data_IF_990406800817
#
_entry.id   IF_990406800817
#
_cell.length_a   1.000
_cell.length_b   1.000
_cell.length_c   1.000
_cell.angle_alpha   90.00
_cell.angle_beta   90.00
_cell.angle_gamma   90.00
#
_symmetry.space_group_name_H-M   'P 1'
#
loop_
_entity.id
_entity.type
_entity.pdbx_description
1 polymer ?
#
# COMPACT_ATOMS: atom_id res chain seq x y z
N UNK A 1 -15.20 6.04 25.08
CA UNK A 1 -15.31 6.36 23.89
C UNK A 1 -14.38 5.46 23.04
N UNK A 2 -14.31 4.90 21.81
CA UNK A 2 -13.42 4.20 21.34
C UNK A 2 -13.19 5.12 20.51
N UNK A 3 -11.90 5.85 20.52
CA UNK A 3 -11.00 6.63 19.84
C UNK A 3 -9.60 5.96 19.37
N UNK A 4 -8.94 6.87 18.07
CA UNK A 4 -7.82 6.72 18.00
C UNK A 4 -6.89 7.50 18.12
N UNK A 5 -6.04 7.65 18.84
CA UNK A 5 -4.82 8.67 18.83
C UNK A 5 -3.98 8.58 18.05
N UNK A 6 -3.78 9.79 17.08
CA UNK A 6 -2.46 10.28 16.28
C UNK A 6 -1.06 10.33 17.65
N UNK A 7 -0.23 9.64 17.68
CA UNK A 7 0.84 9.74 18.02
C UNK A 7 2.00 10.97 17.31
N UNK A 8 2.76 11.45 17.69
CA UNK A 8 3.34 12.36 17.00
C UNK A 8 4.58 11.73 15.89
N UNK A 9 4.28 10.29 16.02
CA UNK A 9 5.00 9.26 14.27
C UNK A 9 4.21 8.93 13.42
N UNK A 10 4.80 8.94 12.49
CA UNK A 10 4.56 8.54 10.69
C UNK A 10 4.21 7.25 10.96
N UNK A 11 4.19 6.36 12.22
CA UNK A 11 4.12 4.51 12.40
C UNK A 11 2.01 4.31 12.49
N UNK A 12 1.13 5.30 13.20
CA UNK A 12 -0.28 5.18 13.03
C UNK A 12 -0.84 5.64 11.33
N UNK A 13 -0.05 6.22 10.62
CA UNK A 13 -0.88 6.72 9.83
C UNK A 13 -1.59 5.24 8.97
N UNK A 14 -1.09 4.35 8.66
CA UNK A 14 -1.76 3.13 7.33
C UNK A 14 -3.03 2.55 8.68
N UNK A 15 -2.95 2.85 10.12
CA UNK A 15 -3.78 1.97 10.90
C UNK A 15 -5.43 3.25 10.39
N UNK A 16 -4.69 4.39 10.70
CA UNK A 16 -5.85 5.77 10.52
C UNK A 16 -6.14 5.36 8.98
N UNK A 17 -5.65 5.48 8.33
CA UNK A 17 -6.19 5.43 6.59
C UNK A 17 -7.07 4.03 6.40
N UNK A 18 -6.90 2.80 7.32
CA UNK A 18 -7.69 1.56 7.07
C UNK A 18 -8.83 2.03 7.77
N UNK A 19 -8.72 2.87 9.02
CA UNK A 19 -9.97 2.80 9.63
C UNK A 19 -11.11 3.99 9.28
N UNK A 20 -10.17 5.25 8.75
CA UNK A 20 -10.97 5.60 7.96
C UNK A 20 -11.76 5.55 6.21
N UNK A 21 -10.70 4.22 5.78
CA UNK A 21 -11.94 4.03 4.72
C UNK A 21 -13.09 2.70 5.24
N UNK A 22 -12.72 2.01 6.35
CA UNK A 22 -13.79 1.35 6.91
C UNK A 22 -14.82 1.81 6.97
N UNK A 23 -14.79 2.70 7.71
CA UNK A 23 -15.78 4.09 7.96
C UNK A 23 -16.72 4.92 6.71
N UNK A 24 -15.76 4.85 5.62
CA UNK A 24 -16.35 5.66 4.62
C UNK A 24 -17.17 5.29 3.51
N UNK A 25 -18.05 6.15 3.14
CA UNK A 25 -19.06 5.82 2.83
C UNK A 25 -18.87 5.29 1.25
N UNK A 26 -17.57 5.64 0.84
CA UNK A 26 -17.04 4.97 -0.42
C UNK A 26 -16.64 3.49 -0.61
N UNK A 27 -16.84 2.77 0.62
CA UNK A 27 -16.75 1.72 0.66
C UNK A 27 -17.70 0.60 0.62
N UNK A 28 -17.29 -0.69 -0.72
CA UNK A 28 -18.19 -1.33 -0.58
C UNK A 28 -18.27 -2.53 -0.17
N UNK A 29 -18.90 -3.54 0.17
CA UNK A 29 -18.98 -4.78 0.84
C UNK A 29 -18.70 -6.01 -0.62
N UNK A 30 -19.19 -5.39 -2.05
CA UNK A 30 -19.42 -6.45 -2.61
C UNK A 30 -17.65 -5.81 -3.61
N UNK A 31 -17.03 -6.97 -4.09
CA UNK A 31 -15.60 -6.46 -4.74
C UNK A 31 -15.77 -6.66 -6.19
N UNK A 32 -16.96 -6.85 -6.76
CA UNK A 32 -17.52 -6.70 -8.49
C UNK A 32 -17.79 -4.98 -8.34
N UNK A 33 -18.21 -4.17 -6.95
CA UNK A 33 -18.13 -2.83 -7.26
C UNK A 33 -17.73 -2.18 -7.19
N UNK A 34 -16.43 -2.32 -6.63
CA UNK A 34 -14.93 -2.03 -6.38
C UNK A 34 -14.13 -1.40 -7.18
N UNK A 35 -14.08 0.10 -7.42
CA UNK A 35 -12.87 0.50 -8.41
C UNK A 35 -11.82 0.14 -8.00
N UNK A 36 -11.08 0.36 -6.68
CA UNK A 36 -9.98 -0.29 -5.77
C UNK A 36 -9.84 -1.44 -4.42
N UNK A 37 -8.74 -1.86 -4.44
CA UNK A 37 -8.71 -2.62 -3.52
C UNK A 37 -7.42 -2.06 -2.84
N UNK A 38 -8.08 -1.04 -1.42
CA UNK A 38 -6.91 -1.36 -0.64
C UNK A 38 -6.17 -2.46 0.08
N UNK A 39 -5.20 -2.50 0.23
CA UNK A 39 -4.10 -3.43 1.23
C UNK A 39 -3.56 -3.52 2.24
N UNK A 40 -4.05 -3.70 3.17
CA UNK A 40 -3.35 -3.13 4.17
C UNK A 40 -2.57 -3.89 5.18
N UNK A 41 -1.20 -3.42 4.77
CA UNK A 41 0.08 -4.17 5.22
C UNK A 41 0.68 -2.98 5.91
N UNK A 42 0.56 -3.53 7.25
CA UNK A 42 1.56 -2.26 8.49
C UNK A 42 2.51 -2.55 8.88
N UNK A 43 3.74 -2.26 7.58
CA UNK A 43 4.66 -2.46 7.26
C UNK A 43 5.81 -1.43 8.37
N UNK A 44 5.24 -0.42 8.48
CA UNK A 44 5.85 0.53 9.43
C UNK A 44 6.01 0.20 10.81
N UNK A 45 4.84 -0.02 11.37
CA UNK A 45 4.45 -0.62 12.35
C UNK A 45 5.54 -2.01 12.89
N UNK A 46 5.53 -2.69 11.71
CA UNK A 46 6.73 -3.75 11.96
C UNK A 46 7.75 -4.10 11.50
N UNK A 47 8.31 -2.52 11.08
CA UNK A 47 9.57 -2.97 10.75
C UNK A 47 10.69 -2.79 11.71
N UNK A 48 10.45 -2.06 13.50
CA UNK A 48 11.42 -2.27 14.35
C UNK A 48 11.42 -3.61 14.98
N UNK A 49 10.37 -4.79 15.06
CA UNK A 49 10.93 -5.63 15.44
C UNK A 49 11.15 -6.65 14.45
N UNK A 50 10.65 -6.45 13.04
CA UNK A 50 11.71 -7.55 12.06
C UNK A 50 12.76 -6.84 11.99
N UNK A 51 13.40 -5.48 12.07
CA UNK A 51 14.72 -5.55 12.09
C UNK A 51 15.79 -6.18 13.31
N UNK A 52 15.18 -6.02 14.16
CA UNK A 52 15.87 -5.88 15.60
C UNK A 52 15.73 -7.14 16.63
N UNK A 53 14.28 -7.47 16.70
CA UNK A 53 13.88 -7.88 18.01
C UNK A 53 12.76 -9.69 17.51
N UNK A 54 12.56 -9.83 16.75
CA UNK A 54 12.52 -10.93 15.64
C UNK A 54 13.55 -11.81 16.35
N UNK A 55 12.90 -12.87 17.28
CA UNK A 55 13.23 -14.52 17.70
C UNK A 55 13.78 -15.37 16.34
N UNK A 56 12.73 -14.62 14.84
CA UNK A 56 12.89 -15.50 14.30
C UNK A 56 12.73 -15.12 13.12
N UNK A 57 13.31 -15.21 11.72
CA UNK A 57 12.34 -14.14 10.20
C UNK A 57 11.16 -14.07 10.27
N UNK A 58 9.89 -13.14 10.24
CA UNK A 58 8.61 -13.49 10.35
C UNK A 58 8.36 -13.78 8.98
N UNK A 59 9.24 -12.73 8.15
CA UNK A 59 9.00 -13.05 6.16
C UNK A 59 10.45 -12.98 5.60
N UNK A 60 10.76 -14.62 5.50
CA UNK A 60 12.17 -14.51 4.65
C UNK A 60 12.98 -15.64 5.20
N UNK A 61 14.16 -15.38 4.67
CA UNK A 61 15.38 -15.95 5.29
C UNK A 61 15.82 -15.67 6.32
N UNK A 62 16.71 -16.41 7.71
CA UNK A 62 17.00 -16.09 8.86
C UNK A 62 17.92 -15.47 9.48
N UNK A 63 18.56 -14.85 7.83
CA UNK A 63 20.01 -14.08 8.19
C UNK A 63 19.85 -12.91 7.59
N UNK A 64 18.58 -12.79 7.59
CA UNK A 64 18.64 -11.06 7.27
C UNK A 64 18.35 -9.88 8.34
N UNK A 65 19.41 -9.36 9.30
CA UNK A 65 19.47 -7.79 9.32
C UNK A 65 19.53 -6.98 8.22
N UNK A 66 18.85 -6.98 7.32
CA UNK A 66 17.77 -6.22 6.37
C UNK A 66 16.90 -5.83 6.56
N UNK A 67 16.50 -4.47 7.20
CA UNK A 67 14.84 -4.09 7.23
C UNK A 67 14.39 -4.42 6.14
N UNK A 68 15.08 -3.79 4.89
CA UNK A 68 14.37 -3.90 3.92
C UNK A 68 13.90 -5.15 3.03
N UNK A 69 14.89 -6.27 3.14
CA UNK A 69 14.38 -7.78 2.70
C UNK A 69 13.22 -8.00 2.91
N UNK A 70 13.30 -8.42 4.63
CA UNK A 70 11.83 -8.69 5.35
C UNK A 70 10.53 -7.37 5.25
N UNK A 71 10.81 -6.06 5.04
CA UNK A 71 9.45 -5.62 4.33
C UNK A 71 9.03 -5.84 3.37
N UNK A 72 10.26 -5.92 1.87
CA UNK A 72 9.86 -6.07 0.59
C UNK A 72 8.89 -7.55 1.00
N UNK A 73 9.32 -8.61 1.60
CA UNK A 73 8.76 -10.20 1.60
C UNK A 73 7.18 -10.17 2.36
N UNK A 74 7.11 -9.30 3.50
CA UNK A 74 5.83 -8.90 4.15
C UNK A 74 5.05 -8.65 2.82
N UNK A 75 5.22 -7.42 2.22
CA UNK A 75 4.64 -7.30 0.88
C UNK A 75 3.82 -7.97 -0.38
N UNK A 76 5.22 -9.47 -0.31
CA UNK A 76 5.43 -10.43 -1.45
C UNK A 76 4.06 -11.17 -0.75
N UNK A 77 4.54 -11.27 0.57
CA UNK A 77 3.56 -12.56 1.01
C UNK A 77 2.13 -12.15 1.08
N UNK A 78 1.58 -10.66 1.32
CA UNK A 78 0.23 -10.44 1.27
C UNK A 78 -0.05 -10.78 -0.33
N UNK A 79 0.66 -9.90 -1.18
CA UNK A 79 0.55 -9.91 -2.51
C UNK A 79 0.15 -11.75 -2.78
N UNK A 80 1.18 -12.54 -2.92
CA UNK A 80 0.88 -13.83 -2.80
C UNK A 80 -0.40 -14.01 -2.58
N UNK A 81 -0.60 -14.19 -1.23
CA UNK A 81 -2.41 -14.31 -0.26
C UNK A 81 -3.07 -13.92 -1.47
N UNK A 82 -3.47 -12.56 -1.59
CA UNK A 82 -4.31 -11.85 -2.80
C UNK A 82 -4.59 -12.63 -3.64
N UNK A 83 -3.51 -13.13 -4.45
CA UNK A 83 -3.53 -13.87 -5.95
C UNK A 83 -4.23 -15.00 -6.02
N UNK A 84 -3.53 -15.87 -4.78
CA UNK A 84 -3.98 -17.05 -3.89
C UNK A 84 -5.54 -17.28 -3.45
N UNK A 85 -6.19 -16.24 -3.01
CA UNK A 85 -7.30 -16.14 -2.33
C UNK A 85 -8.54 -14.99 -3.10
N UNK A 86 -8.12 -14.57 -3.93
CA UNK A 86 -9.12 -13.77 -4.70
C UNK A 86 -8.87 -13.73 -6.17
N UNK A 87 -9.80 -13.44 -7.06
CA UNK A 87 -9.71 -13.70 -8.43
C UNK A 87 -8.47 -12.07 -9.39
N UNK A 88 -8.72 -11.18 -8.16
CA UNK A 88 -9.15 -9.45 -8.72
C UNK A 88 -7.67 -8.96 -8.69
N UNK A 89 -6.64 -9.42 -8.48
CA UNK A 89 -5.36 -8.86 -8.55
C UNK A 89 -5.20 -9.10 -9.61
N UNK A 90 -5.28 -10.50 -10.36
CA UNK A 90 -4.62 -11.32 -11.47
C UNK A 90 -5.91 -10.06 -12.86
N UNK A 91 -7.17 -9.81 -12.37
CA UNK A 91 -8.03 -9.61 -13.37
C UNK A 91 -7.39 -8.47 -13.92
N UNK A 92 -6.49 -7.46 -12.99
CA UNK A 92 -6.24 -6.29 -13.33
C UNK A 92 -4.23 -5.61 -13.69
N UNK A 93 -3.70 -7.37 -13.35
CA UNK A 93 -2.58 -7.44 -12.58
C UNK A 93 -1.72 -5.92 -11.72
N UNK A 94 -2.66 -5.84 -10.46
CA UNK A 94 -2.47 -5.17 -9.64
C UNK A 94 -2.67 -3.44 -9.71
N UNK A 95 -3.31 -3.20 -10.41
CA UNK A 95 -3.04 -1.89 -11.43
C UNK A 95 -4.16 -0.65 -10.51
N UNK A 96 -5.72 -1.50 -9.92
CA UNK A 96 -6.47 -1.21 -8.67
C UNK A 96 -6.13 -1.08 -7.52
N UNK A 97 -4.75 -2.12 -7.34
CA UNK A 97 -4.73 -2.23 -5.60
C UNK A 97 -4.11 -1.01 -5.11
N UNK A 98 -4.16 -0.32 -3.78
CA UNK A 98 -3.83 0.30 -3.56
C UNK A 98 -2.88 0.45 -2.21
N UNK A 99 -1.74 0.52 -1.91
CA UNK A 99 -0.74 0.00 -1.07
C UNK A 99 0.00 1.56 -0.74
N UNK A 100 0.78 1.33 0.77
CA UNK A 100 0.66 2.77 1.81
C UNK A 100 2.41 2.22 1.74
N UNK A 101 3.00 3.49 2.14
CA UNK A 101 4.48 3.47 2.04
C UNK A 101 4.79 4.71 2.67
N UNK A 102 4.52 4.95 3.98
CA UNK A 102 4.57 6.19 4.66
C UNK A 102 5.86 5.81 5.61
N UNK A 103 6.50 4.40 6.34
CA UNK A 103 7.60 4.07 6.74
C UNK A 103 8.77 5.65 5.90
N UNK A 104 9.95 6.57 7.19
CA UNK A 104 10.67 7.84 6.69
C UNK A 104 11.52 7.52 5.57
N UNK A 105 11.81 5.69 4.89
CA UNK A 105 12.51 5.82 3.36
C UNK A 105 11.78 5.54 2.28
N UNK A 106 9.79 5.71 2.72
CA UNK A 106 9.15 5.19 2.13
C UNK A 106 8.98 4.10 1.11
N UNK A 107 8.54 4.84 -0.56
CA UNK A 107 8.93 3.04 -1.45
C UNK A 107 10.26 2.74 -1.90
N UNK A 108 11.27 2.91 -0.56
CA UNK A 108 12.15 1.95 -1.18
C UNK A 108 12.18 0.99 -0.62
N UNK A 109 11.15 0.33 0.27
CA UNK A 109 11.31 -0.81 0.69
C UNK A 109 10.15 -1.64 0.06
N UNK A 110 9.98 -1.16 -1.37
CA UNK A 110 8.58 -1.74 -1.94
C UNK A 110 9.01 -2.65 -3.12
N UNK A 111 9.19 -3.92 -3.49
CA UNK A 111 9.23 -4.95 -3.71
C UNK A 111 8.98 -4.67 -5.38
N UNK A 112 9.76 -4.46 -6.68
CA UNK A 112 9.56 -3.80 -8.13
C UNK A 112 8.43 -4.62 -8.08
N UNK A 113 7.86 -6.25 -7.94
CA UNK A 113 6.33 -6.42 -8.55
C UNK A 113 5.31 -5.44 -8.18
N UNK A 114 5.59 -4.86 -6.91
CA UNK A 114 4.17 -4.09 -6.40
C UNK A 114 4.18 -2.67 -6.98
N UNK A 115 5.45 -2.00 -6.92
CA UNK A 115 5.92 -0.99 -6.80
C UNK A 115 5.62 -0.17 -8.73
N UNK A 116 5.69 -1.63 -9.43
CA UNK A 116 5.63 -1.17 -10.63
C UNK A 116 4.25 -1.47 -11.40
N UNK A 117 3.44 -2.68 -10.72
CA UNK A 117 1.88 -2.48 -10.95
C UNK A 117 0.56 -2.03 -10.41
N UNK A 118 1.03 -1.19 -8.73
CA UNK A 118 0.17 -0.70 -7.97
C UNK A 118 0.33 0.27 -7.44
N UNK A 119 -0.93 0.99 -7.02
CA UNK A 119 -0.66 2.62 -6.53
C UNK A 119 -0.39 2.79 -5.13
N UNK A 120 0.64 3.24 -5.22
CA UNK A 120 1.40 3.51 -4.22
C UNK A 120 1.26 5.33 -3.67
N UNK A 121 0.81 5.02 -2.72
CA UNK A 121 0.82 5.91 -1.61
C UNK A 121 2.15 6.04 -0.54
N UNK A 122 2.78 7.28 -1.06
CA UNK A 122 4.04 7.09 -0.29
C UNK A 122 4.73 8.98 -0.66
N UNK A 123 5.26 9.01 0.90
CA UNK A 123 5.69 10.15 1.16
C UNK A 123 6.76 10.78 0.50
N UNK A 124 7.76 9.47 0.22
CA UNK A 124 8.99 10.39 -0.72
C UNK A 124 9.16 9.03 -1.95
N UNK A 125 9.20 10.12 -2.32
CA UNK A 125 9.09 9.19 -4.17
C UNK A 125 10.10 9.38 -4.50
N UNK A 126 11.58 8.73 -4.35
CA UNK A 126 12.27 8.82 -5.21
C UNK A 126 13.17 7.38 -5.61
N UNK A 127 12.67 7.14 -6.89
CA UNK A 127 13.54 6.25 -7.87
C UNK A 127 13.19 6.07 -9.23
N UNK A 128 12.68 6.82 -9.60
CA UNK A 128 12.51 8.11 -10.53
C UNK A 128 12.68 9.04 -11.35
N UNK A 129 13.21 8.95 -11.94
CA UNK A 129 13.05 10.78 -12.90
C UNK A 129 11.67 10.88 -13.55
N UNK A 130 10.18 11.24 -13.39
CA UNK A 130 9.09 11.20 -13.30
C UNK A 130 8.93 12.46 -15.09
N UNK A 131 9.17 11.91 -15.95
CA UNK A 131 9.27 13.19 -17.42
C UNK A 131 7.85 13.50 -16.95
N UNK A 132 6.83 13.54 -16.70
CA UNK A 132 5.61 14.10 -16.85
C UNK A 132 4.57 14.56 -16.06
N UNK A 133 4.27 15.73 -15.71
CA UNK A 133 3.12 15.74 -14.58
C UNK A 133 1.71 15.59 -14.28
N UNK A 134 1.15 15.45 -13.50
CA UNK A 134 1.12 16.36 -12.28
C UNK A 134 1.90 15.38 -10.86
N UNK A 135 2.35 15.98 -9.92
CA UNK A 135 2.98 16.02 -8.83
C UNK A 135 2.57 17.33 -8.05
N UNK A 136 1.62 17.11 -6.67
CA UNK A 136 1.52 18.35 -6.10
C UNK A 136 1.98 18.16 -4.86
N UNK A 137 2.53 18.98 -3.74
CA UNK A 137 3.23 18.49 -2.55
C UNK A 137 2.09 18.48 -1.27
N UNK A 138 0.64 17.93 -1.72
CA UNK A 138 -0.06 17.33 -0.64
C UNK A 138 -0.64 16.15 -1.25
N UNK A 139 0.09 15.32 -1.14
CA UNK A 139 0.20 13.35 -1.60
C UNK A 139 -1.03 13.24 -1.66
N UNK A 140 -1.94 13.45 -0.54
CA UNK A 140 -3.54 13.02 -0.21
C UNK A 140 -4.44 13.21 -0.41
N UNK A 141 -4.74 14.81 -0.72
CA UNK A 141 -5.33 15.62 -1.46
C UNK A 141 -4.90 15.35 -3.14
N UNK A 142 -4.45 14.94 -3.57
CA UNK A 142 -3.91 15.03 -5.08
C UNK A 142 -3.76 13.57 -5.38
N UNK A 143 -3.41 12.88 -4.90
CA UNK A 143 -4.14 11.19 -4.91
C UNK A 143 -5.11 10.78 -4.88
N UNK A 144 -6.27 11.77 -4.12
CA UNK A 144 -7.48 11.57 -3.78
C UNK A 144 -8.49 12.36 -5.33
N UNK A 145 -7.75 13.35 -5.64
CA UNK A 145 -8.30 14.21 -6.96
C UNK A 145 -8.17 13.10 -7.96
N UNK A 146 -6.80 12.80 -8.32
CA UNK A 146 -6.22 11.86 -9.14
C UNK A 146 -7.23 10.88 -8.92
N UNK A 147 -6.96 9.86 -8.30
CA UNK A 147 -7.98 8.85 -8.02
C UNK A 147 -9.33 8.45 -8.53
N UNK A 148 -10.18 9.72 -8.12
CA UNK A 148 -11.23 10.31 -8.63
C UNK A 148 -11.00 10.60 -10.57
N UNK A 149 -10.21 10.95 -10.79
CA UNK A 149 -10.51 11.39 -11.90
C UNK A 149 -9.93 9.74 -13.04
N UNK A 150 -9.28 9.21 -12.01
CA UNK A 150 -8.65 7.61 -12.80
C UNK A 150 -9.94 6.60 -12.85
N UNK A 151 -11.18 6.60 -11.73
CA UNK A 151 -12.15 5.73 -12.23
C UNK A 151 -12.56 5.48 -13.25
N UNK A 152 -12.52 5.63 -14.25
CA UNK A 152 -13.00 5.82 -15.43
C UNK A 152 -11.77 4.67 -16.12
N UNK A 153 -10.36 4.83 -16.27
CA UNK A 153 -9.86 4.54 -16.82
C UNK A 153 -9.18 3.18 -16.24
N UNK A 154 -9.56 2.87 -15.00
CA UNK A 154 -9.63 1.55 -14.54
C UNK A 154 -10.79 0.50 -14.85
N UNK A 155 -11.67 0.81 -15.34
CA UNK A 155 -12.68 0.05 -15.66
C UNK A 155 -12.31 -0.56 -17.03
N UNK A 156 -11.31 -0.47 -17.22
CA UNK A 156 -11.15 -1.34 -19.04
C UNK A 156 -12.17 -0.66 -19.89
N UNK A 157 -12.01 -1.07 -21.63
CA UNK A 157 -12.94 -0.44 -22.11
C UNK A 157 -14.38 -1.52 -22.35
N UNK A 158 -15.24 -0.50 -21.98
CA UNK A 158 -16.61 -1.51 -21.97
C UNK A 158 -16.73 -2.29 -23.24
N UNK A 159 -17.32 -3.91 -22.53
CA UNK A 159 -17.49 -4.58 -23.56
C UNK A 159 -18.98 -3.78 -24.12
#
# INVERSE_FOLDING_TARGET
GNHTEMFADGYSVEVYLHEMLAISPHRTFDPEEADFFYVPVYYTCFMWPINGWADMPFWGPPTSWARYANAAHMWLAAKKWIQSAFPFWDRRGGRDHIFMANHDEGACYMPTEIYKTAIMLTHCPDRMPVHSFPHHTDAVATIIQWLHSRIRDTRGAAA
#
